data_IF_404524645965
#
_entry.id   IF_404524645965
#
_cell.length_a   1.000
_cell.length_b   1.000
_cell.length_c   1.000
_cell.angle_alpha   90.00
_cell.angle_beta   90.00
_cell.angle_gamma   90.00
#
_symmetry.space_group_name_H-M   'P 1'
#
loop_
_entity.id
_entity.type
_entity.pdbx_description
1 polymer ?
#
# COMPACT_ATOMS: atom_id res chain seq x y z
N UNK A 1 39.25 -12.23 7.16
CA UNK A 1 38.40 -11.69 6.53
C UNK A 1 38.43 -10.51 6.79
N UNK A 2 37.74 -9.14 5.84
CA UNK A 2 37.56 -8.20 5.97
C UNK A 2 35.88 -8.09 5.19
N UNK A 3 34.39 -7.89 6.21
CA UNK A 3 33.64 -7.45 6.01
C UNK A 3 32.72 -6.63 5.69
N UNK A 4 32.22 -6.37 4.35
CA UNK A 4 32.58 -4.96 3.66
C UNK A 4 30.68 -4.91 4.26
N UNK A 5 30.32 -3.67 4.72
CA UNK A 5 28.69 -3.13 4.61
C UNK A 5 28.66 -1.86 3.68
N UNK A 6 27.94 -1.85 2.71
CA UNK A 6 27.76 -0.60 2.31
C UNK A 6 25.80 -0.46 2.32
N UNK A 7 25.34 0.19 2.09
CA UNK A 7 24.62 1.42 2.62
C UNK A 7 23.23 1.15 0.65
N UNK A 8 22.28 0.00 0.98
CA UNK A 8 21.35 -0.07 -0.16
C UNK A 8 20.33 0.56 -0.56
N UNK A 9 19.95 1.09 0.80
CA UNK A 9 18.69 2.21 0.99
C UNK A 9 18.60 3.30 1.56
N UNK A 10 17.83 4.26 1.75
CA UNK A 10 17.78 5.23 2.69
C UNK A 10 16.74 4.95 3.02
N UNK A 11 15.65 4.50 3.27
CA UNK A 11 14.59 3.34 4.08
C UNK A 11 14.49 2.40 4.88
N UNK A 12 14.36 2.60 6.12
CA UNK A 12 14.45 1.47 6.83
C UNK A 12 12.92 0.64 7.20
N UNK A 13 13.33 -0.16 8.07
CA UNK A 13 11.73 -0.60 8.82
C UNK A 13 10.56 0.44 9.61
N UNK A 14 11.09 1.68 9.98
CA UNK A 14 10.25 2.54 9.98
C UNK A 14 9.32 3.39 9.11
N UNK A 15 9.77 3.32 8.08
CA UNK A 15 9.16 3.29 6.85
C UNK A 15 8.01 2.45 6.34
N UNK A 16 6.44 2.73 6.47
CA UNK A 16 5.29 2.12 6.35
C UNK A 16 5.37 1.08 5.44
N UNK A 17 6.13 1.53 3.88
CA UNK A 17 6.19 0.74 3.09
C UNK A 17 6.93 -0.78 3.09
N UNK A 18 8.47 -0.10 3.86
CA UNK A 18 9.02 -1.09 3.82
C UNK A 18 8.29 -2.34 4.98
N UNK A 19 7.42 -2.19 5.84
CA UNK A 19 6.70 -2.56 7.03
C UNK A 19 6.35 -3.42 6.26
N UNK A 20 4.97 -2.60 5.38
CA UNK A 20 3.97 -3.44 4.94
C UNK A 20 4.30 -4.34 3.87
N UNK A 21 5.23 -3.84 3.07
CA UNK A 21 5.65 -4.84 1.61
C UNK A 21 6.18 -6.02 2.09
N UNK A 22 7.80 -5.52 3.37
CA UNK A 22 8.80 -5.94 3.25
C UNK A 22 8.30 -7.34 4.77
N UNK A 23 8.17 -6.75 5.57
CA UNK A 23 8.52 -7.50 6.60
C UNK A 23 6.95 -8.42 7.03
N UNK A 24 5.91 -7.61 6.71
CA UNK A 24 4.50 -7.94 7.06
C UNK A 24 4.29 -9.29 6.23
N UNK A 25 4.69 -9.44 4.76
CA UNK A 25 4.80 -10.00 3.78
C UNK A 25 5.25 -11.69 4.46
N UNK A 26 6.28 -11.30 4.80
CA UNK A 26 7.47 -12.63 5.54
C UNK A 26 6.68 -13.37 6.48
N UNK A 27 6.04 -12.31 7.47
CA UNK A 27 5.32 -13.26 8.33
C UNK A 27 4.18 -13.56 8.07
N UNK A 28 2.69 -13.00 7.23
CA UNK A 28 1.69 -13.65 6.32
C UNK A 28 1.90 -14.93 5.51
N UNK A 29 3.27 -14.72 4.47
CA UNK A 29 3.52 -15.88 3.99
C UNK A 29 3.46 -17.60 4.67
N UNK A 30 3.90 -17.16 6.13
CA UNK A 30 4.34 -18.48 7.02
C UNK A 30 3.00 -18.89 7.21
N UNK A 31 1.97 -18.38 7.08
CA UNK A 31 0.41 -19.10 6.94
C UNK A 31 -0.20 -19.36 6.02
N UNK A 32 0.59 -19.03 4.46
CA UNK A 32 -0.33 -19.49 3.44
C UNK A 32 0.36 -21.31 3.28
N UNK A 33 -0.82 -21.93 2.42
CA UNK A 33 -0.85 -23.61 2.17
C UNK A 33 0.27 -23.49 0.55
N UNK A 34 0.70 -22.09 0.23
CA UNK A 34 1.65 -22.41 -1.07
C UNK A 34 2.47 -23.33 -0.50
N UNK A 35 3.39 -23.57 -1.75
CA UNK A 35 4.64 -24.51 -1.46
C UNK A 35 5.70 -23.37 -1.35
N UNK A 36 6.96 -24.24 -1.11
CA UNK A 36 7.97 -23.03 -0.83
C UNK A 36 8.99 -22.60 -1.94
N UNK A 37 8.81 -22.64 -2.90
CA UNK A 37 9.21 -21.96 -4.10
C UNK A 37 8.39 -20.72 -4.61
N UNK A 38 6.44 -21.14 -4.61
CA UNK A 38 5.65 -20.14 -4.99
C UNK A 38 6.01 -18.84 -3.86
N UNK A 39 5.84 -19.41 -2.40
CA UNK A 39 6.61 -18.77 -1.03
C UNK A 39 7.76 -17.44 -1.67
N UNK A 40 8.90 -18.07 -1.57
CA UNK A 40 9.78 -17.67 -1.86
C UNK A 40 9.85 -16.10 -2.97
N UNK A 41 9.42 -16.88 -4.04
CA UNK A 41 8.89 -15.97 -5.38
C UNK A 41 8.59 -14.77 -5.09
N UNK A 42 7.03 -14.71 -4.18
CA UNK A 42 6.01 -14.03 -3.81
C UNK A 42 7.12 -13.09 -2.50
N UNK A 43 7.62 -13.85 -2.05
CA UNK A 43 8.43 -13.07 -1.19
C UNK A 43 9.36 -11.89 -1.56
N UNK A 44 10.17 -12.70 -2.67
CA UNK A 44 10.94 -11.42 -3.47
C UNK A 44 10.32 -10.72 -4.33
N UNK A 45 9.08 -10.83 -4.95
CA UNK A 45 8.47 -9.73 -5.96
C UNK A 45 7.56 -8.81 -4.60
N UNK A 46 7.83 -8.84 -3.66
CA UNK A 46 7.03 -7.72 -2.54
C UNK A 46 8.02 -7.05 -2.02
N UNK A 47 9.37 -8.16 -2.29
CA UNK A 47 10.65 -6.99 -1.02
C UNK A 47 11.54 -6.28 -1.95
N UNK A 48 11.97 -7.12 -3.21
CA UNK A 48 12.90 -6.66 -4.47
C UNK A 48 11.87 -6.06 -5.39
N UNK A 49 10.35 -5.93 -5.87
CA UNK A 49 10.53 -5.36 -7.04
C UNK A 49 9.00 -4.13 -6.28
N UNK A 50 8.14 -4.58 -5.46
CA UNK A 50 7.47 -3.66 -5.37
C UNK A 50 7.58 -2.70 -4.55
N UNK A 51 8.37 -2.84 -3.19
CA UNK A 51 8.33 -2.16 -2.20
C UNK A 51 9.51 -0.91 -3.14
N UNK A 52 10.62 -1.27 -3.61
CA UNK A 52 11.59 -0.23 -4.30
C UNK A 52 10.86 0.92 -4.99
N UNK A 53 9.79 0.05 -5.95
CA UNK A 53 8.91 1.03 -6.87
C UNK A 53 8.37 2.46 -6.20
N UNK A 54 7.17 1.62 -5.09
CA UNK A 54 6.50 2.36 -4.30
C UNK A 54 7.29 3.45 -3.33
N UNK A 55 8.46 2.91 -2.44
CA UNK A 55 9.65 4.14 -2.42
C UNK A 55 9.90 5.13 -3.03
N UNK A 56 9.86 4.70 -4.25
CA UNK A 56 10.69 6.11 -5.48
C UNK A 56 9.17 6.36 -5.74
N UNK A 57 8.22 6.23 -5.70
CA UNK A 57 6.69 7.26 -5.96
C UNK A 57 7.07 8.36 -4.52
N UNK A 58 7.09 7.26 -3.35
CA UNK A 58 6.96 8.54 -2.14
C UNK A 58 8.13 9.36 -1.86
N UNK A 59 9.45 8.87 -2.54
CA UNK A 59 10.50 10.01 -3.03
C UNK A 59 10.26 11.41 -3.67
N UNK A 60 9.51 10.53 -4.65
CA UNK A 60 8.96 11.81 -5.70
C UNK A 60 8.13 13.26 -4.97
N UNK A 61 7.21 12.84 -4.65
CA UNK A 61 6.37 13.49 -3.33
C UNK A 61 7.00 14.43 -2.37
N UNK A 62 7.62 13.57 -1.27
CA UNK A 62 8.99 14.23 -0.46
C UNK A 62 9.55 15.22 -1.43
N UNK A 63 10.13 14.99 -2.54
CA UNK A 63 11.07 15.86 -3.25
C UNK A 63 10.26 17.23 -3.84
N UNK A 64 9.57 17.22 -4.09
CA UNK A 64 7.83 18.01 -4.79
C UNK A 64 7.56 18.82 -3.37
N UNK A 65 7.09 18.25 -2.48
CA UNK A 65 7.13 19.16 -1.04
C UNK A 65 8.04 20.15 -0.65
N UNK A 66 9.47 19.23 -0.37
CA UNK A 66 10.66 19.67 0.08
C UNK A 66 11.26 20.94 -0.75
N UNK A 67 10.95 21.02 -2.61
CA UNK A 67 11.13 21.96 -3.27
C UNK A 67 10.02 23.41 -3.06
N UNK A 68 8.69 22.51 -3.11
CA UNK A 68 7.63 23.62 -2.72
C UNK A 68 7.96 24.52 -1.64
N UNK A 69 8.38 23.73 -0.42
CA UNK A 69 8.28 24.72 1.21
C UNK A 69 9.76 25.25 0.91
N UNK A 70 10.61 25.22 0.45
CA UNK A 70 11.67 25.71 0.36
C UNK A 70 11.64 27.01 -0.35
N UNK A 71 11.24 27.13 -1.46
CA UNK A 71 10.80 28.24 -2.21
C UNK A 71 9.70 29.26 -1.54
N UNK A 72 8.54 28.81 -1.29
CA UNK A 72 7.61 29.70 -0.22
C UNK A 72 8.79 30.34 0.54
N UNK A 73 9.87 29.30 1.37
CA UNK A 73 9.96 30.35 2.48
C UNK A 73 11.38 31.32 2.16
N UNK A 74 11.55 31.39 0.65
CA UNK A 74 12.04 31.76 0.00
C UNK A 74 11.64 32.93 -0.53
N UNK A 75 10.48 33.03 -1.26
CA UNK A 75 10.01 34.20 -1.59
C UNK A 75 9.05 35.01 -0.36
N UNK A 76 8.83 34.00 1.03
CA UNK A 76 8.29 34.48 2.03
C UNK A 76 9.34 36.21 2.92
N UNK A 77 10.72 35.57 2.28
CA UNK A 77 11.85 36.24 3.04
C UNK A 77 12.06 37.73 2.08
N UNK A 78 12.20 37.20 0.66
CA UNK A 78 12.09 38.49 0.05
C UNK A 78 11.19 39.36 -0.22
N UNK A 79 9.58 39.31 0.26
CA UNK A 79 8.33 39.95 0.25
C UNK A 79 8.23 40.82 1.09
N UNK A 80 9.09 40.66 2.43
CA UNK A 80 9.33 41.16 3.82
C UNK A 80 10.59 42.09 3.67
N UNK A 81 11.18 41.60 2.50
CA UNK A 81 12.29 42.82 2.34
C UNK A 81 12.20 43.75 1.79
N UNK A 82 11.43 43.57 0.32
CA UNK A 82 10.55 44.70 -0.17
C UNK A 82 9.18 44.30 -0.66
N UNK A 83 8.28 44.85 0.28
CA UNK A 83 6.86 44.86 -0.37
C UNK A 83 6.54 45.19 -1.86
N UNK A 84 7.15 45.77 -2.62
CA UNK A 84 6.86 46.04 -4.27
C UNK A 84 7.48 44.91 -4.82
N UNK A 85 7.66 44.08 -4.41
CA UNK A 85 8.46 42.74 -5.10
C UNK A 85 7.26 42.01 -5.33
N UNK A 86 6.41 41.34 -6.44
CA UNK A 86 5.92 40.56 -6.63
C UNK A 86 6.63 39.12 -6.90
N UNK A 87 6.39 38.11 -5.96
CA UNK A 87 7.67 36.81 -6.42
C UNK A 87 6.78 35.73 -5.95
N UNK A 88 6.37 34.67 -6.97
CA UNK A 88 5.47 33.51 -7.25
C UNK A 88 6.42 32.50 -6.82
N UNK A 89 6.06 31.65 -6.01
CA UNK A 89 7.23 30.54 -5.90
C UNK A 89 7.19 29.13 -7.11
N UNK A 90 8.10 28.40 -7.23
CA UNK A 90 8.07 27.18 -8.56
C UNK A 90 9.22 26.53 -8.09
N UNK A 91 8.11 25.29 -8.31
CA UNK A 91 8.73 23.83 -8.10
C UNK A 91 9.66 23.55 -9.24
N UNK A 92 11.15 23.63 -9.57
CA UNK A 92 11.89 23.43 -10.59
C UNK A 92 11.78 21.89 -11.02
N UNK A 93 11.72 21.51 -12.24
CA UNK A 93 11.68 19.94 -12.54
C UNK A 93 10.27 19.20 -11.75
N UNK A 94 9.03 20.03 -12.09
CA UNK A 94 7.89 19.67 -11.46
C UNK A 94 7.21 18.34 -12.38
N UNK A 95 7.08 19.08 -13.33
CA UNK A 95 7.14 17.45 -14.73
C UNK A 95 7.55 16.67 -14.32
N UNK A 96 9.17 16.57 -14.62
CA UNK A 96 10.30 15.12 -14.49
C UNK A 96 9.77 14.65 -13.09
N UNK A 97 9.42 15.46 -12.00
CA UNK A 97 9.11 14.65 -10.68
C UNK A 97 7.92 14.07 -11.00
N UNK A 98 6.60 14.54 -11.53
CA UNK A 98 5.48 13.98 -11.73
C UNK A 98 5.64 12.53 -12.55
N UNK A 99 6.42 12.54 -13.80
CA UNK A 99 6.99 12.00 -14.84
C UNK A 99 7.17 10.46 -13.94
N UNK A 100 7.97 10.48 -13.11
CA UNK A 100 9.05 9.23 -12.86
C UNK A 100 8.09 9.02 -11.75
N UNK A 101 7.18 9.93 -11.31
CA UNK A 101 6.03 8.87 -10.13
C UNK A 101 4.98 8.02 -10.98
N UNK A 102 4.53 8.54 -12.11
CA UNK A 102 3.37 8.08 -12.43
C UNK A 102 4.11 6.80 -13.32
N UNK A 103 5.54 7.01 -13.94
CA UNK A 103 6.03 6.07 -14.56
C UNK A 103 6.74 4.54 -13.16
N UNK A 104 6.84 4.95 -12.61
CA UNK A 104 7.23 3.60 -11.47
C UNK A 104 5.64 3.37 -10.67
N UNK A 105 4.58 4.08 -10.51
CA UNK A 105 3.61 3.57 -10.00
C UNK A 105 2.44 2.93 -11.28
N UNK A 106 2.32 3.02 -12.88
CA UNK A 106 2.49 1.83 -13.20
C UNK A 106 3.16 0.73 -13.77
N UNK A 107 4.64 1.02 -13.51
CA UNK A 107 5.03 -0.32 -13.36
C UNK A 107 4.89 -1.14 -12.14
N UNK A 108 4.39 -0.56 -10.96
CA UNK A 108 4.36 -1.08 -9.87
C UNK A 108 2.64 -2.31 -10.03
N UNK A 109 1.92 -1.44 -10.98
CA UNK A 109 0.70 -2.26 -11.10
C UNK A 109 1.05 -3.17 -12.02
N UNK A 110 2.10 -3.52 -12.83
CA UNK A 110 2.55 -4.14 -14.13
C UNK A 110 3.45 -5.36 -13.11
N UNK A 111 3.86 -5.37 -12.40
CA UNK A 111 5.01 -5.83 -11.54
C UNK A 111 3.90 -6.64 -10.60
N UNK A 112 3.05 -6.33 -10.01
CA UNK A 112 2.03 -6.62 -8.73
C UNK A 112 1.38 -7.72 -9.71
N UNK A 113 0.96 -7.94 -10.87
CA UNK A 113 0.40 -8.75 -11.51
C UNK A 113 1.24 -10.38 -11.11
N UNK A 114 2.77 -10.16 -11.08
CA UNK A 114 3.53 -11.20 -10.38
C UNK A 114 2.76 -12.22 -9.65
N UNK A 115 1.96 -11.44 -8.84
CA UNK A 115 1.27 -12.57 -7.63
C UNK A 115 0.35 -13.67 -8.33
N UNK A 116 -0.49 -13.09 -9.42
CA UNK A 116 -1.17 -13.86 -9.77
C UNK A 116 -0.54 -15.06 -10.28
N UNK A 117 0.55 -14.51 -11.55
CA UNK A 117 1.07 -15.24 -12.27
C UNK A 117 2.00 -16.43 -11.40
N UNK A 118 2.34 -15.83 -10.00
CA UNK A 118 3.74 -17.30 -9.24
C UNK A 118 2.11 -18.41 -8.46
N UNK A 119 1.11 -17.44 -8.25
CA UNK A 119 0.11 -18.06 -7.36
C UNK A 119 -1.03 -18.89 -8.13
N UNK A 120 -1.34 -18.43 -9.11
CA UNK A 120 -2.18 -19.14 -10.01
C UNK A 120 -2.07 -19.36 -11.68
N UNK A 121 -0.96 -19.07 -11.92
CA UNK A 121 -0.49 -19.12 -13.41
C UNK A 121 -1.36 -18.15 -14.12
N UNK A 122 -1.56 -17.07 -14.02
CA UNK A 122 -2.03 -16.40 -14.15
C UNK A 122 -1.15 -15.85 -15.39
N UNK A 123 -1.63 -15.32 -16.70
CA UNK A 123 -0.62 -14.93 -18.18
C UNK A 123 -1.11 -13.91 -18.70
N UNK A 124 -1.82 -12.84 -17.53
CA UNK A 124 -1.37 -11.31 -17.54
C UNK A 124 -0.23 -10.56 -17.25
N UNK A 125 0.16 -9.44 -18.21
CA UNK A 125 1.55 -8.68 -17.70
C UNK A 125 1.62 -7.89 -18.22
N UNK A 126 0.56 -7.12 -18.23
CA UNK A 126 0.40 -5.52 -18.71
C UNK A 126 -0.51 -4.64 -17.30
N UNK A 127 0.74 -3.82 -17.23
CA UNK A 127 -0.62 -2.83 -15.97
C UNK A 127 -1.97 -2.52 -16.33
N UNK A 128 -2.60 -2.06 -17.93
CA UNK A 128 -3.93 -2.07 -17.98
C UNK A 128 -4.74 -3.29 -17.77
N UNK A 129 -4.23 -4.30 -17.57
CA UNK A 129 -4.78 -5.80 -17.04
C UNK A 129 -5.54 -5.00 -15.54
N UNK A 130 -5.94 -4.27 -14.56
CA UNK A 130 -5.84 -3.86 -13.13
C UNK A 130 -7.15 -3.24 -14.07
N UNK A 131 -7.74 -2.81 -15.11
CA UNK A 131 -8.33 -1.33 -15.55
C UNK A 131 -9.17 -1.36 -17.12
N UNK A 132 -10.69 -1.41 -16.88
CA UNK A 132 -11.55 -1.34 -17.94
C UNK A 132 -10.86 0.01 -19.10
N UNK A 133 -9.61 -0.24 -19.68
CA UNK A 133 -9.43 0.91 -20.54
C UNK A 133 -10.17 1.62 -21.49
N UNK A 134 -11.14 0.72 -21.96
CA UNK A 134 -12.00 1.25 -23.21
C UNK A 134 -13.66 1.58 -22.72
N UNK A 135 -14.06 2.05 -21.51
CA UNK A 135 -15.19 2.20 -21.04
C UNK A 135 -15.75 1.48 -19.58
N UNK A 136 -17.04 1.58 -19.73
CA UNK A 136 -17.36 0.93 -18.24
C UNK A 136 -17.36 -0.36 -18.38
N UNK A 137 -17.00 -1.65 -17.39
CA UNK A 137 -17.19 -2.50 -17.19
C UNK A 137 -15.73 -3.12 -16.39
N UNK A 138 -15.99 -4.93 -16.89
CA UNK A 138 -14.53 -5.76 -15.86
C UNK A 138 -13.36 -5.24 -16.34
N UNK A 139 -12.28 -5.12 -15.82
CA UNK A 139 -11.09 -5.28 -16.80
C UNK A 139 -10.35 -6.88 -16.78
N UNK A 140 -9.51 -6.95 -17.65
CA UNK A 140 -8.90 -8.50 -17.79
C UNK A 140 -8.76 -8.96 -16.95
N UNK A 141 -8.28 -8.47 -15.59
CA UNK A 141 -7.77 -9.08 -14.46
C UNK A 141 -9.23 -9.97 -13.77
N UNK A 142 -10.14 -8.79 -13.38
CA UNK A 142 -11.47 -8.98 -13.04
C UNK A 142 -12.05 -10.19 -14.00
N UNK A 143 -12.22 -9.85 -15.37
CA UNK A 143 -12.61 -11.33 -16.14
C UNK A 143 -12.24 -12.35 -15.76
N UNK A 144 -10.60 -12.37 -15.70
CA UNK A 144 -9.74 -13.56 -15.41
C UNK A 144 -9.91 -13.99 -13.99
N UNK A 145 -10.34 -13.51 -13.15
CA UNK A 145 -10.77 -13.65 -11.43
C UNK A 145 -12.18 -14.42 -11.36
N UNK A 146 -12.99 -13.55 -12.48
CA UNK A 146 -14.55 -14.32 -12.40
C UNK A 146 -14.41 -15.61 -12.58
N UNK A 147 -13.83 -16.04 -14.47
CA UNK A 147 -13.33 -17.43 -14.81
C UNK A 147 -13.01 -18.21 -13.90
N UNK A 148 -11.70 -17.78 -13.08
CA UNK A 148 -11.14 -18.94 -11.80
C UNK A 148 -11.62 -18.99 -10.41
N UNK A 149 -12.61 -17.96 -10.05
CA UNK A 149 -13.20 -17.87 -8.98
C UNK A 149 -14.58 -17.84 -8.75
N UNK A 150 -15.16 -17.58 -9.69
CA UNK A 150 -17.11 -17.32 -9.63
C UNK A 150 -17.45 -15.87 -9.54
N UNK A 151 -18.45 -14.95 -9.89
CA UNK A 151 -18.62 -13.36 -9.91
C UNK A 151 -18.86 -13.12 -8.42
N UNK A 152 -19.31 -14.13 -7.38
CA UNK A 152 -19.63 -13.58 -6.26
C UNK A 152 -17.95 -13.72 -5.28
N UNK A 153 -17.09 -13.92 -5.50
CA UNK A 153 -15.66 -14.28 -4.94
C UNK A 153 -15.39 -12.78 -4.24
N UNK A 154 -14.66 -12.74 -2.85
CA UNK A 154 -14.27 -11.53 -2.51
C UNK A 154 -13.11 -10.76 -3.42
N UNK A 155 -12.08 -11.61 -3.99
CA UNK A 155 -11.24 -11.07 -5.10
C UNK A 155 -11.94 -10.10 -6.18
N UNK A 156 -13.29 -10.81 -6.81
CA UNK A 156 -13.52 -10.28 -7.71
C UNK A 156 -14.41 -8.99 -7.55
N UNK A 157 -14.84 -8.89 -6.49
CA UNK A 157 -15.38 -7.96 -6.16
C UNK A 157 -14.00 -6.64 -5.39
N UNK A 158 -12.95 -6.67 -4.63
CA UNK A 158 -11.66 -6.12 -4.13
C UNK A 158 -11.49 -5.39 -5.75
N UNK A 159 -11.17 -6.20 -7.13
CA UNK A 159 -10.42 -5.61 -8.47
C UNK A 159 -11.29 -4.88 -8.96
N UNK A 160 -12.55 -5.23 -8.91
CA UNK A 160 -14.21 -4.13 -9.44
C UNK A 160 -14.09 -3.03 -8.60
N UNK A 161 -13.57 -2.56 -7.00
CA UNK A 161 -13.74 -1.65 -6.25
C UNK A 161 -12.64 -0.86 -6.58
N UNK A 162 -11.44 -1.04 -7.46
CA UNK A 162 -9.95 -0.79 -7.49
C UNK A 162 -10.30 -0.05 -9.25
N UNK A 163 -10.88 -0.50 -9.95
CA UNK A 163 -11.01 -0.39 -11.40
C UNK A 163 -10.75 0.95 -11.71
N UNK A 164 -11.61 1.93 -11.21
CA UNK A 164 -11.75 2.97 -11.77
C UNK A 164 -10.47 4.01 -11.67
N UNK A 165 -10.12 3.96 -10.34
CA UNK A 165 -8.79 4.72 -9.78
C UNK A 165 -7.80 4.75 -10.53
N UNK A 166 -7.20 2.93 -10.72
CA UNK A 166 -6.41 2.31 -11.72
C UNK A 166 -6.48 2.74 -12.69
N UNK A 167 -7.51 2.65 -13.51
CA UNK A 167 -7.59 3.01 -14.74
C UNK A 167 -7.20 4.45 -14.78
N UNK A 168 -7.74 5.71 -13.75
CA UNK A 168 -7.54 6.61 -13.99
C UNK A 168 -5.63 7.24 -14.04
N UNK A 169 -5.03 6.89 -12.96
CA UNK A 169 -3.72 6.12 -12.72
C UNK A 169 -2.98 5.97 -14.37
N UNK A 170 -3.37 4.71 -15.22
CA UNK A 170 -2.60 4.28 -16.40
C UNK A 170 -3.00 5.21 -16.88
N UNK A 171 -4.23 6.06 -17.14
CA UNK A 171 -4.62 6.66 -17.93
C UNK A 171 -3.85 8.32 -18.16
N UNK A 172 -3.38 8.54 -16.74
CA UNK A 172 -2.15 9.98 -16.43
C UNK A 172 -1.40 9.82 -16.94
N UNK A 173 -0.20 8.45 -16.95
CA UNK A 173 1.11 7.82 -17.34
C UNK A 173 0.74 7.90 -18.70
N UNK A 174 -0.16 7.47 -19.50
CA UNK A 174 -0.41 7.26 -20.99
C UNK A 174 -0.43 8.82 -21.69
N UNK A 175 -1.50 9.55 -21.21
CA UNK A 175 -1.46 11.21 -21.64
C UNK A 175 -0.51 11.61 -21.48
N UNK A 176 0.59 11.59 -20.36
CA UNK A 176 1.70 12.01 -20.51
C UNK A 176 2.65 11.68 -21.42
N UNK A 177 2.77 10.18 -21.58
CA UNK A 177 3.73 9.75 -22.66
C UNK A 177 3.14 9.95 -24.58
N UNK A 178 1.81 9.93 -24.58
CA UNK A 178 0.82 10.06 -25.91
C UNK A 178 -0.03 10.67 -25.66
N UNK A 179 0.65 12.48 -25.47
CA UNK A 179 -0.85 13.45 -25.44
C UNK A 179 -1.62 13.55 -26.54
N UNK A 180 -2.59 13.83 -26.63
CA UNK A 180 -3.70 13.91 -27.90
C UNK A 180 -4.55 11.89 -28.16
N UNK A 181 -3.27 11.61 -27.57
CA UNK A 181 -4.20 10.17 -28.31
C UNK A 181 -5.32 9.75 -27.16
N UNK A 182 -5.51 8.28 -27.12
CA UNK A 182 -6.68 8.04 -26.45
C UNK A 182 -7.18 8.31 -24.90
N UNK A 183 -5.32 8.92 -24.39
CA UNK A 183 -6.33 8.93 -22.91
C UNK A 183 -6.16 10.77 -22.75
N UNK A 184 -5.87 10.58 -24.07
CA UNK A 184 -6.26 12.51 -24.03
C UNK A 184 -4.72 13.37 -23.51
N UNK A 185 -4.73 14.76 -23.18
CA UNK A 185 -3.71 15.28 -22.40
C UNK A 185 -3.22 16.07 -21.08
N UNK A 186 -1.88 15.30 -20.19
CA UNK A 186 -2.06 15.41 -19.27
C UNK A 186 -0.95 17.26 -19.07
N UNK A 187 -1.86 18.11 -18.59
CA UNK A 187 -1.75 19.50 -18.18
C UNK A 187 -1.36 19.20 -17.09
N UNK A 188 -0.29 20.47 -16.38
CA UNK A 188 0.74 20.48 -15.51
C UNK A 188 0.97 21.78 -15.05
N UNK A 189 0.32 22.23 -14.36
CA UNK A 189 0.29 23.90 -13.66
C UNK A 189 1.10 23.68 -12.38
N UNK A 190 2.25 24.67 -12.63
CA UNK A 190 2.86 24.49 -11.46
C UNK A 190 2.01 25.80 -9.93
N UNK A 191 2.93 26.75 -9.44
CA UNK A 191 2.12 27.34 -8.54
C UNK A 191 1.88 28.48 -8.90
N UNK A 192 0.99 28.65 -8.48
CA UNK A 192 -0.34 30.06 -8.91
C UNK A 192 -0.97 31.16 -8.29
N UNK A 193 -0.38 31.85 -8.09
CA UNK A 193 -1.46 32.85 -7.46
C UNK A 193 -3.19 33.12 -8.11
N UNK A 194 -4.05 32.73 -7.06
CA UNK A 194 -5.76 33.17 -7.28
C UNK A 194 -6.11 34.55 -6.51
N UNK A 195 -6.93 34.84 -6.43
CA UNK A 195 -7.99 35.37 -5.70
C UNK A 195 -7.97 34.97 -3.81
N UNK A 196 -7.71 33.95 -3.56
CA UNK A 196 -7.90 33.05 -2.50
C UNK A 196 -6.27 32.99 -2.15
N UNK A 197 -4.89 33.48 -2.79
CA UNK A 197 -3.94 32.77 -2.61
C UNK A 197 -3.12 32.42 -3.21
N UNK A 198 -1.81 31.78 -2.69
CA UNK A 198 -1.38 30.67 -3.21
C UNK A 198 -1.97 29.21 -4.00
N UNK A 199 -2.27 28.79 -5.17
CA UNK A 199 -2.74 27.73 -5.19
C UNK A 199 -1.38 26.76 -5.25
N UNK A 200 -1.48 25.71 -5.17
CA UNK A 200 -0.40 25.14 -5.25
C UNK A 200 -0.28 23.97 -6.37
N UNK A 201 0.48 22.97 -6.84
CA UNK A 201 0.81 22.53 -7.85
C UNK A 201 -0.39 21.59 -8.18
N UNK A 202 -0.94 21.93 -9.35
CA UNK A 202 -1.73 21.07 -10.63
C UNK A 202 -2.04 20.62 -11.16
N UNK A 203 -2.44 19.50 -11.93
CA UNK A 203 -2.74 18.63 -12.98
C UNK A 203 -4.44 18.57 -13.41
N UNK A 204 -4.43 18.63 -14.92
CA UNK A 204 -5.61 18.49 -15.25
C UNK A 204 -5.55 17.16 -16.45
N UNK A 205 -6.46 16.65 -16.54
CA UNK A 205 -6.26 15.78 -18.00
C UNK A 205 -7.70 15.64 -18.98
N UNK A 206 -7.58 15.64 -20.05
CA UNK A 206 -8.51 16.12 -21.26
C UNK A 206 -10.12 15.64 -20.16
N UNK A 207 -11.00 16.41 -20.03
CA UNK A 207 -12.34 15.99 -19.56
C UNK A 207 -12.44 15.27 -17.93
N UNK A 208 -11.43 16.12 -17.47
CA UNK A 208 -11.24 15.78 -16.22
C UNK A 208 -11.12 17.07 -15.06
N UNK A 209 -11.36 17.46 -14.30
CA UNK A 209 -10.72 18.60 -13.54
C UNK A 209 -9.67 18.86 -12.83
N UNK A 210 -9.29 20.16 -12.84
CA UNK A 210 -8.30 19.99 -12.19
C UNK A 210 -7.93 19.53 -10.62
N UNK A 211 -6.94 18.78 -9.96
CA UNK A 211 -6.45 18.66 -8.92
C UNK A 211 -5.33 18.86 -8.56
N UNK A 212 -5.21 18.72 -7.45
CA UNK A 212 -3.81 18.99 -6.93
C UNK A 212 -2.66 17.80 -6.94
N UNK A 213 -1.59 17.65 -7.15
CA UNK A 213 -0.83 17.07 -7.59
C UNK A 213 -0.06 16.23 -6.31
N UNK A 214 0.23 16.56 -5.25
CA UNK A 214 0.61 16.21 -3.94
C UNK A 214 -0.25 15.30 -3.38
N UNK A 215 -1.27 15.84 -3.03
CA UNK A 215 -2.79 15.53 -2.29
C UNK A 215 -3.06 13.78 -3.04
N UNK A 216 -3.22 14.12 -4.53
CA UNK A 216 -3.35 12.96 -5.44
C UNK A 216 -2.89 11.97 -5.35
N UNK A 217 -1.10 12.15 -5.49
CA UNK A 217 0.06 11.79 -5.40
C UNK A 217 0.19 10.85 -3.92
N UNK A 218 -0.25 11.31 -3.07
CA UNK A 218 -0.07 10.37 -1.72
C UNK A 218 -1.41 9.54 -1.68
N UNK A 219 -2.65 9.82 -2.16
CA UNK A 219 -3.76 8.85 -2.16
C UNK A 219 -3.16 8.14 -2.93
N UNK A 220 -2.85 8.50 -4.19
CA UNK A 220 -2.17 6.61 -5.01
C UNK A 220 -1.15 5.85 -4.38
N UNK A 221 -0.42 6.66 -3.83
CA UNK A 221 0.46 5.57 -3.33
C UNK A 221 0.14 4.89 -1.64
N UNK A 222 -0.60 5.48 -1.11
CA UNK A 222 -1.64 4.70 -0.30
C UNK A 222 -2.67 3.81 -0.41
N UNK A 223 -3.36 3.80 -2.02
CA UNK A 223 -4.02 3.09 -2.90
C UNK A 223 -3.38 1.71 -3.06
N UNK A 224 -1.72 2.07 -3.64
CA UNK A 224 -1.04 1.18 -4.15
C UNK A 224 -0.27 0.21 -3.03
N UNK A 225 -0.42 0.84 -1.81
CA UNK A 225 -0.20 0.21 -0.66
C UNK A 225 -1.28 -1.15 -0.20
N UNK A 226 -2.36 -0.55 -0.20
CA UNK A 226 -3.18 -0.98 0.63
C UNK A 226 -3.76 -2.43 -0.54
N UNK A 227 -3.41 -1.77 -1.59
CA UNK A 227 -3.89 -3.13 -2.58
C UNK A 227 -3.35 -4.52 -2.75
N UNK A 228 -1.61 -4.05 -2.37
CA UNK A 228 -0.92 -4.71 -2.30
C UNK A 228 -1.10 -6.02 -1.34
N UNK A 229 -1.60 -5.20 -0.14
CA UNK A 229 -1.87 -6.19 0.64
C UNK A 229 -2.72 -6.37 1.21
N UNK A 230 -3.73 -6.43 0.35
CA UNK A 230 -5.41 -7.01 0.51
C UNK A 230 -5.26 -7.82 -0.73
N UNK A 231 -4.78 -8.21 -1.71
CA UNK A 231 -4.23 -9.21 -2.16
C UNK A 231 -3.44 -10.67 -1.86
N UNK A 232 -2.74 -10.07 -0.82
CA UNK A 232 -1.78 -10.91 -0.34
C UNK A 232 -2.08 -11.62 0.73
N UNK A 233 -3.64 -10.52 1.45
CA UNK A 233 -4.25 -11.33 2.29
C UNK A 233 -5.36 -12.36 1.81
N UNK A 234 -5.41 -11.90 0.54
CA UNK A 234 -6.25 -12.65 0.34
C UNK A 234 -5.84 -13.97 -0.21
N UNK A 235 -5.07 -14.07 -0.96
CA UNK A 235 -4.12 -14.78 -1.34
C UNK A 235 -3.82 -15.90 0.03
N UNK A 236 -3.57 -15.34 1.11
CA UNK A 236 -2.83 -16.23 2.26
C UNK A 236 -4.54 -16.80 2.74
N UNK A 237 -5.33 -16.28 3.06
CA UNK A 237 -6.14 -16.81 3.94
C UNK A 237 -7.17 -17.86 2.53
N UNK A 238 -7.42 -17.72 1.57
CA UNK A 238 -7.72 -18.57 0.32
C UNK A 238 -6.81 -19.56 0.42
N UNK A 239 -5.49 -19.65 0.60
CA UNK A 239 -4.58 -21.29 0.76
C UNK A 239 -4.56 -21.83 2.15
N UNK A 240 -4.28 -20.60 3.29
CA UNK A 240 -4.58 -21.11 4.61
C UNK A 240 -4.78 -22.73 5.00
N UNK A 241 -4.08 -23.51 5.50
CA UNK A 241 -4.90 -24.44 6.26
C UNK A 241 -5.36 -24.41 7.42
N UNK A 242 -5.31 -23.46 8.08
CA UNK A 242 -6.16 -23.38 9.47
C UNK A 242 -7.06 -22.73 9.41
N UNK A 243 -8.05 -23.30 9.53
CA UNK A 243 -9.36 -22.31 9.75
C UNK A 243 -9.33 -21.60 10.86
N UNK A 244 -9.05 -22.32 11.56
CA UNK A 244 -8.73 -21.17 13.41
C UNK A 244 -8.14 -19.81 13.65
N UNK A 245 -7.32 -19.49 11.85
CA UNK A 245 -6.65 -18.19 11.53
C UNK A 245 -7.54 -17.12 11.24
N UNK A 246 -7.27 -16.25 11.14
CA UNK A 246 -7.74 -15.38 10.62
C UNK A 246 -6.75 -14.03 10.12
N UNK A 247 -6.83 -13.39 9.22
CA UNK A 247 -6.45 -11.60 9.22
C UNK A 247 -7.22 -10.91 10.01
N UNK A 248 -6.27 -10.18 10.96
CA UNK A 248 -6.59 -9.00 11.70
C UNK A 248 -5.68 -7.61 11.31
N UNK A 249 -6.97 -6.59 11.18
CA UNK A 249 -5.74 -5.33 10.89
C UNK A 249 -5.62 -4.76 12.47
N UNK A 250 -4.71 -4.07 12.11
CA UNK A 250 -3.65 -3.23 13.74
C UNK A 250 -4.22 -1.66 13.17
N UNK A 251 -4.97 -1.38 14.39
CA UNK A 251 -5.46 0.14 14.81
C UNK A 251 -4.18 0.69 14.49
N UNK A 252 -4.13 1.96 13.60
CA UNK A 252 -3.55 3.08 13.55
C UNK A 252 -2.05 3.72 14.86
N UNK A 253 -2.54 3.79 15.76
CA UNK A 253 -2.55 3.76 16.88
C UNK A 253 -1.66 2.99 17.98
N UNK A 254 -2.21 1.51 17.29
CA UNK A 254 -1.54 0.75 18.15
C UNK A 254 -0.21 -0.36 16.81
N UNK A 255 -0.05 0.18 16.43
CA UNK A 255 1.71 0.16 15.25
C UNK A 255 2.61 0.47 15.82
N UNK A 256 3.39 -0.48 16.01
CA UNK A 256 5.19 -0.14 16.37
C UNK A 256 5.64 1.11 15.47
N UNK A 257 5.96 2.29 16.06
CA UNK A 257 6.78 2.57 15.39
C UNK A 257 7.60 2.34 14.59
N UNK A 258 8.74 1.33 15.25
CA UNK A 258 9.97 0.89 14.63
C UNK A 258 9.39 -0.01 13.21
N UNK A 259 8.05 -0.47 13.23
CA UNK A 259 7.71 -1.18 12.41
C UNK A 259 6.36 -1.74 12.48
N UNK A 260 5.80 -0.67 11.33
CA UNK A 260 4.60 0.02 11.15
C UNK A 260 3.67 -1.14 10.20
N UNK A 261 3.64 -2.34 10.67
CA UNK A 261 3.02 -3.33 10.11
C UNK A 261 1.28 -3.20 10.31
N UNK A 262 0.51 -3.28 9.33
CA UNK A 262 -0.88 -3.22 9.69
C UNK A 262 -1.79 -4.56 9.75
N UNK A 263 -1.12 -5.35 9.11
CA UNK A 263 -2.28 -7.11 8.96
C UNK A 263 -1.61 -7.94 9.86
N UNK A 264 -2.01 -9.00 10.57
CA UNK A 264 -1.12 -9.65 11.07
C UNK A 264 -2.00 -10.88 10.87
N UNK A 265 -1.55 -12.84 10.90
CA UNK A 265 -2.61 -13.71 11.33
C UNK A 265 -2.83 -13.78 12.95
N UNK A 266 -4.15 -13.60 14.02
CA UNK A 266 -4.90 -14.21 15.11
C UNK A 266 -5.83 -14.89 14.57
N UNK A 267 -5.98 -15.71 16.27
CA UNK A 267 -6.97 -16.88 15.95
C UNK A 267 -8.06 -16.21 16.04
N UNK A 268 -9.40 -16.77 15.16
CA UNK A 268 -10.92 -16.58 15.28
C UNK A 268 -11.34 -16.35 16.82
N UNK A 269 -12.99 -15.42 16.13
CA UNK A 269 -13.52 -15.01 17.49
C UNK A 269 -13.87 -16.52 18.27
N UNK A 270 -13.71 -17.38 17.90
CA UNK A 270 -14.49 -19.14 18.43
C UNK A 270 -13.15 -19.46 19.41
N UNK A 271 -12.14 -19.25 18.46
CA UNK A 271 -10.72 -19.78 19.14
C UNK A 271 -10.37 -19.10 20.31
N UNK A 272 -10.50 -17.78 20.37
CA UNK A 272 -10.44 -16.50 21.21
C UNK A 272 -11.11 -16.85 22.59
N UNK A 273 -12.55 -17.33 22.16
CA UNK A 273 -12.98 -17.46 23.50
C UNK A 273 -12.89 -18.68 24.01
N UNK A 274 -12.74 -19.57 23.29
CA UNK A 274 -12.28 -21.66 24.05
C UNK A 274 -10.65 -20.79 24.40
N UNK A 275 -9.96 -19.91 24.34
CA UNK A 275 -8.87 -19.68 24.63
C UNK A 275 -8.64 -18.82 25.58
N UNK A 276 -10.02 -18.23 26.07
CA UNK A 276 -10.20 -17.35 27.70
C UNK A 276 -10.62 -18.55 28.21
N UNK A 277 -12.36 -19.26 28.16
CA UNK A 277 -12.49 -20.01 29.45
C UNK A 277 -11.81 -21.16 29.36
N UNK A 278 -10.60 -21.65 28.54
CA UNK A 278 -9.22 -22.67 29.13
C UNK A 278 -8.33 -22.15 29.95
N UNK A 279 -8.16 -20.80 30.04
CA UNK A 279 -7.27 -19.49 30.71
C UNK A 279 -8.27 -20.06 32.31
N UNK A 280 -9.55 -19.15 31.71
CA UNK A 280 -10.06 -19.07 32.98
C UNK A 280 -9.78 -20.41 34.47
N UNK A 281 -10.50 -22.14 33.19
CA UNK A 281 -10.49 -22.59 34.01
C UNK A 281 -9.39 -23.13 34.71
N UNK A 282 -7.93 -22.44 34.32
CA UNK A 282 -7.21 -22.78 34.52
C UNK A 282 -6.52 -22.41 36.19
N UNK A 283 -6.64 -20.60 35.85
CA UNK A 283 -6.90 -20.11 37.48
C UNK A 283 -8.05 -20.64 38.15
N UNK A 284 -9.11 -21.44 37.78
CA UNK A 284 -9.88 -21.35 38.91
C UNK A 284 -9.36 -22.82 39.62
N UNK A 285 -8.74 -23.74 38.97
CA UNK A 285 -8.36 -25.09 39.56
C UNK A 285 -6.91 -24.99 40.49
N UNK A 286 -6.04 -23.35 39.90
CA UNK A 286 -4.99 -23.17 40.78
C UNK A 286 -5.59 -22.85 42.45
N UNK A 287 -6.82 -22.00 42.14
CA UNK A 287 -7.44 -21.39 43.74
C UNK A 287 -7.83 -22.68 44.53
N UNK A 288 -8.22 -23.78 43.89
CA UNK A 288 -9.42 -25.18 44.11
C UNK A 288 -8.03 -25.97 45.10
N UNK A 289 -6.71 -25.81 44.49
CA UNK A 289 -5.62 -26.63 45.30
C UNK A 289 -4.93 -26.16 47.14
N UNK A 290 -5.08 -24.87 46.94
CA UNK A 290 -4.76 -24.29 48.53
C UNK A 290 -6.03 -24.46 49.45
N UNK A 291 -6.80 -25.02 49.19
CA UNK A 291 -8.05 -25.35 49.71
C UNK A 291 -8.29 -26.66 50.75
N UNK A 292 -7.48 -27.27 50.65
CA UNK A 292 -7.66 -28.77 51.15
C UNK A 292 -6.26 -29.55 51.86
N UNK A 293 -5.50 -28.69 52.78
CA UNK A 293 -4.54 -29.15 53.60
C UNK A 293 -5.21 -28.33 55.04
N UNK A 294 -6.10 -29.00 56.08
CA UNK A 294 -5.63 -28.77 57.24
C UNK A 294 -7.14 -29.05 57.34
N UNK A 295 -7.29 -30.51 58.35
CA UNK A 295 -7.90 -30.91 59.40
C UNK A 295 -7.92 -32.32 59.88
N UNK A 296 -7.43 -32.81 60.32
CA UNK A 296 -7.31 -34.74 60.73
C UNK A 296 -6.14 -35.34 61.87
N UNK A 297 -6.48 -33.79 63.27
CA UNK A 297 -5.66 -34.52 64.12
C UNK A 297 -6.51 -34.09 65.63
N UNK A 298 -7.29 -34.85 66.01
CA UNK A 298 -7.37 -34.85 67.46
C UNK A 298 -8.41 -36.05 67.98
N UNK A 299 -8.13 -37.08 68.23
CA UNK A 299 -8.91 -38.26 68.96
C UNK A 299 -7.45 -38.16 70.24
N UNK A 300 -7.87 -37.32 71.39
CA UNK A 300 -7.66 -38.35 72.43
C UNK A 300 -9.41 -37.98 73.48
#
# INVERSE_FOLDING_TARGET
>A
MAFRTQKVSDVGTTNPIVARLGIQTGELLNWSGLDKAQNEAIAELYITKLTPRLVRCDKRISTINNKLNKDIARVDKHIQKDPRVSEIPYVVDLEGDVQDFLYEAKNYLRDLLGLFRVAYGCKLTDASAFAAMKGKGDSNLVKWAIATFGESDHLVRGLRSNNDWMAELIRRRNAYEHPGENSGTLTIHNVRIDHRGLVPPRWERTDIPESDIVDEMTICVANLLNVAEELLANLVMRTCRFKVVHICEIPNDQRDPARPVRLRMSLNEEMQKKRGEAAAKRDTNEVGEIGNVETSQEKG
#
